data_IF_326143738281
#
_entry.id   IF_326143738281
#
_cell.length_a   1.000
_cell.length_b   1.000
_cell.length_c   1.000
_cell.angle_alpha   90.00
_cell.angle_beta   90.00
_cell.angle_gamma   90.00
#
_symmetry.space_group_name_H-M   'P 1'
#
loop_
_entity.id
_entity.type
_entity.pdbx_description
1 polymer ?
#
# COMPACT_ATOMS: atom_id res chain seq x y z
N UNK A 1 17.16 0.74 -15.79
CA UNK A 1 15.93 0.94 -15.15
C UNK A 1 16.57 2.35 -14.73
N UNK A 2 15.30 2.91 -15.42
CA UNK A 2 15.10 4.26 -14.84
C UNK A 2 14.17 4.57 -13.44
N UNK A 3 13.99 5.57 -12.58
CA UNK A 3 13.18 5.94 -11.60
C UNK A 3 12.20 6.71 -11.92
N UNK A 4 10.93 6.74 -11.92
CA UNK A 4 9.80 7.84 -11.94
C UNK A 4 9.41 7.97 -10.74
N UNK A 5 9.40 9.61 -10.64
CA UNK A 5 8.95 10.12 -9.32
C UNK A 5 7.45 10.72 -9.09
N UNK A 6 6.68 9.88 -8.72
CA UNK A 6 4.81 10.47 -8.59
C UNK A 6 4.73 11.20 -7.28
N UNK A 7 3.55 11.89 -7.59
CA UNK A 7 2.95 12.11 -6.01
C UNK A 7 1.75 12.40 -5.93
N UNK A 8 1.17 12.29 -4.53
CA UNK A 8 0.04 12.26 -4.39
C UNK A 8 -0.71 13.55 -3.12
N UNK A 9 -2.26 13.68 -3.47
CA UNK A 9 -2.58 14.43 -2.59
C UNK A 9 -1.88 16.07 -2.88
N UNK A 10 -2.91 16.64 -3.08
CA UNK A 10 -2.48 18.45 -3.26
C UNK A 10 -2.65 18.67 -1.97
N UNK A 11 -1.27 19.98 -1.63
CA UNK A 11 -1.22 20.14 -0.25
C UNK A 11 -1.14 21.55 -0.31
N UNK A 12 -1.32 22.77 0.79
CA UNK A 12 -1.40 24.35 0.66
C UNK A 12 0.53 24.62 0.86
N UNK A 13 0.86 25.29 0.08
CA UNK A 13 1.96 25.88 -0.02
C UNK A 13 2.31 26.57 0.63
N UNK A 14 1.71 27.27 2.04
CA UNK A 14 2.37 27.85 2.85
C UNK A 14 2.96 26.77 3.82
N UNK A 15 2.90 25.85 3.71
CA UNK A 15 3.31 24.75 5.11
C UNK A 15 4.64 23.99 4.20
N UNK A 16 5.51 24.78 3.40
CA UNK A 16 6.34 23.34 2.79
C UNK A 16 7.15 24.72 2.34
N UNK A 17 8.90 23.96 2.28
CA UNK A 17 10.10 24.56 2.29
C UNK A 17 10.03 25.23 1.19
N UNK A 18 10.85 26.60 0.46
CA UNK A 18 10.96 27.16 -0.40
C UNK A 18 11.32 26.26 -1.35
N UNK A 19 12.13 25.55 -0.96
CA UNK A 19 12.94 24.39 -2.01
C UNK A 19 12.24 23.58 -2.53
N UNK A 20 11.09 23.11 -2.01
CA UNK A 20 10.12 22.22 -2.40
C UNK A 20 8.90 22.83 -3.81
N UNK A 21 9.01 24.13 -2.58
CA UNK A 21 8.13 25.37 -3.79
C UNK A 21 8.75 25.42 -5.11
N UNK A 22 10.08 26.24 -5.20
CA UNK A 22 10.81 26.40 -6.42
C UNK A 22 10.60 25.20 -7.41
N UNK A 23 10.84 23.75 -6.92
CA UNK A 23 10.69 22.47 -7.92
C UNK A 23 9.32 22.37 -8.64
N UNK A 24 8.12 22.95 -7.10
CA UNK A 24 7.13 22.62 -8.03
C UNK A 24 6.29 23.84 -8.97
N UNK A 25 7.43 24.96 -8.78
CA UNK A 25 7.14 26.55 -9.63
C UNK A 25 7.32 25.87 -10.69
N UNK A 26 8.91 25.15 -11.22
CA UNK A 26 9.42 24.92 -12.44
C UNK A 26 8.64 24.04 -13.51
N UNK A 27 7.88 22.87 -12.64
CA UNK A 27 6.70 21.91 -12.76
C UNK A 27 5.87 22.55 -13.29
N UNK A 28 5.17 23.65 -12.85
CA UNK A 28 3.97 24.31 -13.19
C UNK A 28 3.12 23.25 -12.43
N UNK A 29 3.04 22.62 -11.30
CA UNK A 29 2.27 21.97 -10.12
C UNK A 29 2.07 22.77 -9.13
N UNK A 30 0.81 22.47 -8.29
CA UNK A 30 0.72 22.63 -6.83
C UNK A 30 1.32 21.51 -5.88
N UNK A 31 2.42 21.78 -4.89
CA UNK A 31 2.87 21.07 -4.13
C UNK A 31 1.93 19.30 -3.75
N UNK A 32 2.47 18.56 -3.26
CA UNK A 32 1.77 16.69 -3.60
C UNK A 32 2.53 16.54 -1.59
N UNK A 33 1.64 15.97 -0.95
CA UNK A 33 2.18 15.67 0.02
C UNK A 33 2.84 14.49 0.35
N UNK A 34 2.70 13.68 -0.29
CA UNK A 34 3.59 12.32 -0.48
C UNK A 34 4.44 12.60 -1.91
N UNK A 35 5.50 12.04 -1.57
CA UNK A 35 6.15 11.36 -2.69
C UNK A 35 6.80 10.21 -2.73
N UNK A 36 6.53 9.62 -3.76
CA UNK A 36 7.01 7.88 -3.81
C UNK A 36 7.76 7.89 -5.32
N UNK A 37 8.89 6.72 -5.14
CA UNK A 37 9.52 6.31 -6.16
C UNK A 37 9.55 5.44 -6.73
N UNK A 38 9.54 4.98 -8.03
CA UNK A 38 8.60 4.12 -8.50
C UNK A 38 10.32 3.51 -9.69
N UNK A 39 10.26 2.04 -9.61
CA UNK A 39 11.75 1.49 -10.80
C UNK A 39 10.72 1.33 -11.84
N UNK A 40 11.23 1.62 -13.28
CA UNK A 40 10.26 0.70 -14.09
C UNK A 40 11.74 0.91 -15.19
N UNK A 41 10.92 -0.01 -16.17
CA UNK A 41 11.99 -0.04 -17.54
C UNK A 41 12.10 0.95 -18.29
N UNK A 42 13.11 1.16 -18.89
CA UNK A 42 13.23 2.47 -19.98
C UNK A 42 12.23 2.71 -21.06
N UNK A 43 11.68 1.87 -21.26
CA UNK A 43 10.16 1.50 -22.30
C UNK A 43 8.87 2.22 -21.53
N UNK A 44 9.01 2.31 -20.49
CA UNK A 44 7.53 2.98 -19.75
C UNK A 44 8.25 4.13 -18.96
N UNK A 45 9.44 5.17 -19.50
CA UNK A 45 9.36 6.64 -19.19
C UNK A 45 7.92 6.99 -19.47
N UNK A 46 7.31 8.07 -18.58
CA UNK A 46 6.59 9.58 -18.62
C UNK A 46 7.02 10.68 -18.51
N UNK A 47 6.64 11.40 -19.40
CA UNK A 47 6.92 13.27 -19.05
C UNK A 47 6.52 13.08 -17.89
N UNK A 48 7.60 14.45 -17.36
CA UNK A 48 7.21 14.69 -15.97
C UNK A 48 5.72 15.59 -16.16
N UNK A 49 4.93 15.94 -15.52
CA UNK A 49 3.63 16.48 -15.68
C UNK A 49 2.32 16.16 -16.02
N UNK A 50 2.62 14.71 -16.60
CA UNK A 50 1.80 13.88 -16.91
C UNK A 50 0.86 13.41 -15.66
N UNK A 51 -1.02 13.84 -15.96
CA UNK A 51 -1.71 12.70 -14.81
C UNK A 51 -1.93 12.00 -14.38
N UNK A 52 -1.76 10.94 -13.76
CA UNK A 52 -1.82 9.68 -13.58
C UNK A 52 -3.59 9.33 -12.84
N UNK A 53 -4.41 8.46 -13.85
CA UNK A 53 -5.94 8.43 -13.64
C UNK A 53 -6.32 6.44 -12.68
N UNK A 54 -7.04 6.47 -12.39
CA UNK A 54 -7.70 4.77 -11.34
C UNK A 54 -7.60 3.67 -12.78
N UNK A 55 -8.17 4.20 -13.90
CA UNK A 55 -8.33 3.42 -14.77
C UNK A 55 -6.67 2.62 -15.56
N UNK A 56 -5.37 3.39 -15.17
CA UNK A 56 -4.16 3.03 -15.36
C UNK A 56 -4.17 0.93 -14.82
N UNK A 57 -4.85 0.41 -13.95
CA UNK A 57 -5.41 -0.67 -13.35
C UNK A 57 -6.43 -1.02 -14.07
N UNK A 58 -6.71 -2.39 -14.26
CA UNK A 58 -7.82 -3.05 -15.07
C UNK A 58 -8.26 -4.34 -14.18
N UNK A 59 -9.29 -4.80 -13.98
CA UNK A 59 -10.15 -5.85 -13.51
C UNK A 59 -9.25 -6.86 -12.98
N UNK A 60 -9.15 -7.84 -12.74
CA UNK A 60 -8.51 -9.17 -12.81
C UNK A 60 -7.29 -8.66 -12.04
N UNK A 61 -6.48 -7.21 -12.42
CA UNK A 61 -5.12 -7.58 -12.19
C UNK A 61 -5.02 -7.56 -10.61
N UNK A 62 -3.76 -8.34 -10.73
CA UNK A 62 -3.38 -8.02 -8.89
C UNK A 62 -1.95 -7.15 -9.15
N UNK A 63 -2.11 -6.71 -7.50
CA UNK A 63 -1.45 -5.45 -7.41
C UNK A 63 -0.64 -5.84 -5.82
N UNK A 64 0.26 -4.66 -5.92
CA UNK A 64 1.36 -4.79 -4.68
C UNK A 64 0.95 -3.68 -3.70
N UNK A 65 0.35 -3.56 -2.81
CA UNK A 65 0.02 -2.12 -1.92
C UNK A 65 1.00 -1.64 -0.42
N UNK A 66 1.55 -0.98 -0.55
CA UNK A 66 2.82 -0.38 -0.01
C UNK A 66 2.41 0.55 1.01
N UNK A 67 2.11 0.92 2.41
CA UNK A 67 1.93 2.25 3.33
C UNK A 67 2.79 1.73 4.64
N UNK A 68 2.00 2.90 5.10
CA UNK A 68 2.47 3.04 6.83
C UNK A 68 1.47 2.31 7.45
N UNK A 69 1.35 1.28 8.88
CA UNK A 69 0.85 0.88 8.99
C UNK A 69 0.15 1.67 10.38
N UNK A 70 -0.93 1.00 10.86
CA UNK A 70 -1.29 1.62 12.34
C UNK A 70 -0.24 1.83 13.46
N UNK A 71 0.26 3.21 13.79
CA UNK A 71 1.52 3.20 15.20
C UNK A 71 0.83 2.73 16.38
N UNK A 72 1.26 2.05 17.02
CA UNK A 72 0.42 2.06 18.65
C UNK A 72 1.63 2.36 19.40
N UNK A 73 2.25 2.99 19.09
CA UNK A 73 3.14 3.73 20.14
C UNK A 73 4.59 2.34 20.74
N UNK A 74 4.90 2.76 21.85
CA UNK A 74 5.35 1.44 22.53
C UNK A 74 4.72 0.62 23.14
N UNK A 75 4.74 -0.60 22.91
CA UNK A 75 3.80 -1.80 23.42
C UNK A 75 4.75 -3.36 24.16
N UNK A 76 4.44 -3.54 24.71
CA UNK A 76 4.77 -4.82 25.41
C UNK A 76 4.84 -6.32 24.87
N UNK A 77 5.67 -6.61 25.08
CA UNK A 77 6.17 -8.05 24.46
C UNK A 77 4.92 -8.87 24.03
N UNK A 78 3.85 -9.31 24.96
CA UNK A 78 2.82 -9.71 24.93
C UNK A 78 2.10 -9.24 23.32
N UNK A 79 1.81 -8.06 23.23
CA UNK A 79 1.23 -7.30 22.29
C UNK A 79 1.99 -7.29 20.88
N UNK A 80 3.27 -6.91 21.10
CA UNK A 80 4.55 -6.75 19.65
C UNK A 80 4.45 -8.09 19.46
N UNK A 81 4.61 -8.91 19.62
CA UNK A 81 5.33 -10.24 19.50
C UNK A 81 4.41 -11.34 19.41
N UNK A 82 3.33 -11.37 20.63
CA UNK A 82 2.30 -12.37 20.59
C UNK A 82 3.10 -13.36 21.40
N UNK A 83 3.93 -13.03 22.76
CA UNK A 83 3.88 -14.14 23.25
C UNK A 83 3.10 -13.88 25.11
N UNK A 84 2.97 -15.26 25.49
CA UNK A 84 1.91 -16.01 25.98
C UNK A 84 1.81 -15.51 27.13
N UNK A 85 3.01 -14.89 28.19
CA UNK A 85 2.51 -14.40 29.08
C UNK A 85 3.47 -15.91 30.60
N UNK A 86 2.51 -15.31 31.80
CA UNK A 86 2.66 -15.96 32.78
C UNK A 86 1.34 -16.29 33.31
N UNK A 87 1.04 -17.48 33.38
CA UNK A 87 -0.66 -17.90 34.19
C UNK A 87 -0.27 -16.41 35.65
N UNK A 88 -2.41 -16.53 35.48
CA UNK A 88 -2.87 -15.47 36.41
C UNK A 88 -2.43 -15.60 38.11
N UNK A 89 -2.79 -17.01 38.14
CA UNK A 89 -3.04 -17.86 39.35
C UNK A 89 -1.66 -18.93 40.00
N UNK A 90 -1.87 -19.35 40.75
CA UNK A 90 -1.08 -20.19 41.14
C UNK A 90 0.69 -19.42 42.00
N UNK A 91 0.17 -18.83 42.69
CA UNK A 91 1.62 -18.00 43.43
C UNK A 91 2.12 -16.83 42.61
N UNK A 92 1.76 -16.49 41.34
CA UNK A 92 2.25 -15.78 40.18
C UNK A 92 2.32 -14.65 40.84
N UNK A 93 3.54 -13.54 40.74
CA UNK A 93 3.72 -12.43 41.83
C UNK A 93 4.30 -11.28 40.84
N UNK A 94 3.51 -10.13 40.20
CA UNK A 94 3.90 -9.41 39.74
C UNK A 94 4.69 -9.61 38.10
N UNK A 95 4.63 -10.94 37.76
CA UNK A 95 5.26 -11.76 36.23
C UNK A 95 3.96 -11.55 34.89
N UNK A 96 2.90 -11.65 35.31
CA UNK A 96 2.25 -11.86 34.33
C UNK A 96 2.13 -11.76 33.01
N UNK A 97 3.35 -10.17 32.40
CA UNK A 97 2.92 -9.90 31.31
C UNK A 97 4.22 -9.79 30.97
N UNK A 98 5.55 -10.25 31.42
CA UNK A 98 7.09 -10.28 31.36
C UNK A 98 7.40 -10.87 30.30
N UNK A 99 8.34 -10.67 29.61
CA UNK A 99 9.31 -11.66 28.65
C UNK A 99 9.92 -13.10 29.03
N UNK A 100 10.34 -13.15 30.12
CA UNK A 100 11.05 -14.14 30.93
C UNK A 100 12.36 -14.04 30.52
N UNK A 101 12.94 -15.21 30.53
CA UNK A 101 14.45 -15.56 30.45
C UNK A 101 14.71 -15.07 28.93
N UNK A 102 15.69 -13.99 28.31
CA UNK A 102 15.73 -13.27 27.47
C UNK A 102 17.11 -13.96 26.67
N UNK A 103 17.66 -14.76 27.08
CA UNK A 103 18.94 -15.30 26.56
C UNK A 103 19.76 -16.46 27.49
N UNK A 104 21.14 -17.10 26.76
CA UNK A 104 21.34 -18.52 27.99
C UNK A 104 22.57 -17.78 28.63
N UNK A 105 22.92 -18.15 29.61
CA UNK A 105 23.84 -17.62 30.73
C UNK A 105 25.37 -17.30 30.24
N UNK A 106 25.26 -18.26 29.29
CA UNK A 106 26.79 -19.08 29.29
C UNK A 106 27.55 -18.04 27.89
N UNK A 107 26.68 -17.34 27.18
CA UNK A 107 26.58 -16.38 26.05
C UNK A 107 26.85 -15.14 27.15
N UNK A 108 26.52 -14.65 27.93
CA UNK A 108 26.38 -13.51 29.06
C UNK A 108 26.24 -12.44 28.06
N UNK A 109 25.18 -12.55 27.08
CA UNK A 109 25.16 -11.16 26.37
C UNK A 109 23.62 -11.26 25.77
N UNK A 110 23.17 -10.30 25.23
CA UNK A 110 21.89 -10.80 24.16
C UNK A 110 22.37 -10.83 23.08
N UNK A 111 21.35 -11.72 22.41
CA UNK A 111 21.58 -11.84 21.05
C UNK A 111 20.85 -10.46 20.10
N UNK A 112 21.67 -9.87 19.00
CA UNK A 112 20.97 -8.67 18.04
C UNK A 112 19.40 -9.64 17.64
N UNK A 113 18.76 -8.26 18.03
CA UNK A 113 17.10 -8.99 17.30
C UNK A 113 16.51 -9.64 18.32
N UNK A 114 16.86 -9.82 19.81
CA UNK A 114 16.24 -10.46 20.37
C UNK A 114 15.12 -9.37 20.28
N UNK A 115 13.85 -10.50 20.16
CA UNK A 115 12.16 -10.08 20.89
C UNK A 115 11.89 -9.24 22.36
N UNK A 116 12.32 -8.21 22.17
CA UNK A 116 12.20 -7.21 23.49
C UNK A 116 10.99 -6.45 23.48
N UNK A 117 10.19 -5.33 24.79
CA UNK A 117 9.44 -4.38 24.50
C UNK A 117 9.76 -3.44 23.39
N UNK A 118 8.72 -2.17 22.61
CA UNK A 118 9.31 -1.30 21.89
C UNK A 118 8.58 -0.34 21.34
N UNK A 119 8.43 0.28 20.32
CA UNK A 119 7.73 1.12 19.18
C UNK A 119 6.92 0.19 18.48
N UNK A 120 5.76 -0.29 18.18
CA UNK A 120 4.84 -0.93 17.26
C UNK A 120 4.17 -0.38 16.47
N UNK A 121 4.40 -0.55 14.92
CA UNK A 121 3.65 -0.31 14.06
C UNK A 121 4.26 1.18 12.86
N UNK A 122 3.79 1.90 12.82
CA UNK A 122 4.06 3.10 12.05
C UNK A 122 5.35 2.49 11.28
N UNK A 123 5.55 1.55 11.07
CA UNK A 123 6.55 1.28 9.36
C UNK A 123 5.76 0.70 8.27
N UNK A 124 6.46 1.13 7.22
CA UNK A 124 6.02 0.90 5.97
C UNK A 124 5.99 -0.88 5.97
N UNK A 125 4.52 -1.43 5.21
CA UNK A 125 4.14 -2.64 4.70
C UNK A 125 4.30 -3.01 3.61
N UNK A 126 4.16 -3.71 3.17
CA UNK A 126 3.15 -3.96 1.85
C UNK A 126 2.81 -5.44 1.35
N UNK A 127 1.67 -5.44 1.12
CA UNK A 127 0.79 -6.41 1.07
C UNK A 127 0.91 -6.78 -0.53
N UNK A 128 1.02 -8.09 -0.67
CA UNK A 128 1.32 -8.70 -1.96
C UNK A 128 0.21 -9.33 -2.43
N UNK A 129 0.22 -9.71 -3.51
CA UNK A 129 -1.03 -10.22 -4.38
C UNK A 129 -2.53 -9.92 -4.63
N UNK A 130 -2.47 -8.71 -3.94
CA UNK A 130 -3.80 -8.65 -3.89
C UNK A 130 -4.89 -8.09 -5.48
N UNK A 131 -5.89 -8.79 -5.65
CA UNK A 131 -6.92 -8.49 -6.62
C UNK A 131 -7.69 -7.61 -6.62
N UNK A 132 -7.71 -7.00 -8.14
CA UNK A 132 -8.22 -5.61 -8.15
C UNK A 132 -9.66 -6.56 -8.62
N UNK A 133 -10.96 -5.67 -7.99
CA UNK A 133 -12.62 -6.56 -8.24
C UNK A 133 -13.24 -5.35 -9.28
N UNK A 134 -13.06 -4.00 -8.91
CA UNK A 134 -13.88 -3.03 -9.94
C UNK A 134 -12.90 -2.00 -9.68
N UNK A 135 -13.35 -1.42 -10.75
CA UNK A 135 -12.68 0.19 -10.67
C UNK A 135 -13.75 1.18 -11.52
N UNK A 136 -14.02 2.75 -11.10
CA UNK A 136 -14.85 3.54 -10.77
C UNK A 136 -13.78 4.47 -11.86
N UNK A 137 -14.24 4.40 -13.59
CA UNK A 137 -13.79 5.70 -14.10
C UNK A 137 -14.05 7.71 -13.33
N UNK A 138 -15.17 7.39 -13.08
CA UNK A 138 -16.28 8.98 -12.61
C UNK A 138 -15.15 9.20 -11.35
N UNK A 139 -14.72 8.33 -10.25
CA UNK A 139 -14.15 8.98 -8.87
C UNK A 139 -13.25 8.97 -9.25
N UNK A 140 -12.36 7.86 -9.87
CA UNK A 140 -11.27 7.46 -9.80
C UNK A 140 -10.70 6.34 -8.49
N UNK A 141 -11.10 5.51 -8.43
CA UNK A 141 -11.58 4.67 -7.09
C UNK A 141 -10.97 3.09 -7.71
N UNK A 142 -10.30 2.45 -7.27
CA UNK A 142 -10.01 1.32 -7.52
C UNK A 142 -10.20 0.46 -6.15
N UNK A 143 -11.40 -0.66 -6.47
CA UNK A 143 -11.59 -1.55 -5.43
C UNK A 143 -10.98 -2.53 -4.95
N UNK A 144 -10.03 -2.72 -4.13
CA UNK A 144 -8.39 -3.83 -3.91
C UNK A 144 -8.93 -5.15 -2.93
N UNK A 145 -8.72 -6.43 -3.61
CA UNK A 145 -9.37 -7.67 -2.22
C UNK A 145 -8.81 -7.43 -1.26
N UNK A 146 -9.01 -8.08 0.21
CA UNK A 146 -8.81 -7.71 1.09
C UNK A 146 -8.65 -6.41 2.25
N UNK A 147 -7.47 -6.19 3.23
CA UNK A 147 -7.43 -5.28 3.78
C UNK A 147 -5.78 -4.65 3.28
N UNK A 148 -5.69 -3.74 3.24
CA UNK A 148 -4.44 -2.85 2.85
C UNK A 148 -3.99 -2.55 4.10
N UNK A 149 -2.39 -1.52 4.34
CA UNK A 149 -1.89 -1.39 6.23
C UNK A 149 -2.33 0.14 6.03
N UNK A 150 -2.63 0.24 7.07
CA UNK A 150 -3.01 2.19 7.44
C UNK A 150 -4.03 2.06 7.69
N UNK A 151 -4.24 3.60 7.99
CA UNK A 151 -5.63 4.18 8.87
C UNK A 151 -6.63 4.62 7.59
N UNK A 152 -8.02 4.55 8.04
CA UNK A 152 -8.32 4.96 6.72
C UNK A 152 -8.21 6.75 6.32
N UNK A 153 -8.43 7.60 4.72
CA UNK A 153 -7.49 8.49 4.81
C UNK A 153 -5.94 8.61 4.33
N UNK A 154 -5.65 7.34 4.91
CA UNK A 154 -4.21 7.53 4.62
C UNK A 154 -3.63 7.26 3.05
N UNK A 155 -2.45 8.23 2.85
CA UNK A 155 -1.81 7.78 1.22
C UNK A 155 -1.25 6.44 1.38
N UNK A 156 -1.32 5.61 0.41
CA UNK A 156 -0.66 4.11 -0.38
C UNK A 156 0.31 4.45 -1.28
N UNK A 157 0.86 3.30 -1.21
CA UNK A 157 1.59 3.07 -2.81
C UNK A 157 1.28 1.89 -3.54
N UNK A 158 0.44 2.05 -4.69
CA UNK A 158 -0.32 0.91 -5.34
C UNK A 158 0.98 1.09 -6.92
N UNK A 159 1.22 -0.44 -6.99
CA UNK A 159 1.93 -0.76 -8.46
C UNK A 159 1.47 -2.47 -8.91
N UNK A 160 2.45 -2.81 -10.01
CA UNK A 160 1.62 -4.05 -10.54
C UNK A 160 2.57 -5.22 -8.93
N UNK A 161 2.21 -5.97 -9.34
CA UNK A 161 2.58 -7.39 -8.56
C UNK A 161 3.53 -7.91 -8.63
N UNK A 162 4.74 -8.24 -7.97
CA UNK A 162 5.77 -8.55 -8.04
C UNK A 162 6.23 -10.12 -8.05
N UNK A 163 5.24 -10.60 -7.49
CA UNK A 163 5.24 -12.41 -7.45
C UNK A 163 5.61 -12.76 -8.80
N UNK A 164 6.22 -13.97 -8.92
CA UNK A 164 6.28 -14.78 -10.59
C UNK A 164 5.30 -15.37 -10.57
N UNK A 165 4.24 -15.61 -10.03
CA UNK A 165 2.92 -16.22 -11.09
C UNK A 165 2.69 -14.71 -11.32
N UNK A 166 2.46 -13.93 -11.48
CA UNK A 166 1.60 -12.43 -12.14
C UNK A 166 2.26 -11.79 -13.00
N UNK A 167 4.06 -12.45 -13.30
CA UNK A 167 4.69 -11.30 -14.08
C UNK A 167 4.44 -11.03 -15.47
N UNK A 168 3.85 -11.88 -16.45
CA UNK A 168 3.62 -12.09 -17.46
C UNK A 168 1.93 -11.06 -17.84
N UNK A 169 1.35 -10.99 -16.51
CA UNK A 169 -0.23 -9.88 -16.74
C UNK A 169 -0.17 -8.93 -16.91
N UNK A 170 1.03 -7.88 -17.88
CA UNK A 170 1.02 -6.67 -18.15
C UNK A 170 0.79 -6.91 -19.18
N UNK A 171 0.66 -7.76 -20.25
CA UNK A 171 0.83 -7.56 -21.43
C UNK A 171 -0.75 -6.96 -21.89
N UNK A 172 -2.14 -6.91 -21.07
CA UNK A 172 -3.10 -6.77 -21.59
C UNK A 172 -3.14 -5.48 -20.83
N UNK A 173 -1.97 -4.96 -20.43
CA UNK A 173 -2.80 -3.29 -19.73
C UNK A 173 -2.63 -2.41 -20.37
N UNK A 174 -2.64 -1.06 -19.58
CA UNK A 174 -2.91 0.20 -21.18
C UNK A 174 -0.72 0.18 -20.30
N UNK A 175 0.10 0.20 -21.31
CA UNK A 175 1.09 0.35 -21.68
C UNK A 175 1.71 1.78 -22.38
N UNK A 176 2.35 2.71 -21.83
CA UNK A 176 3.02 3.22 -20.56
C UNK A 176 2.10 3.63 -19.60
N UNK A 177 1.06 4.00 -19.61
CA UNK A 177 -0.55 4.29 -18.72
C UNK A 177 -1.88 4.38 -19.64
N UNK A 178 -2.74 4.67 -18.85
CA UNK A 178 -4.27 5.35 -19.64
C UNK A 178 -3.88 6.57 -19.85
N UNK A 179 -4.02 6.68 -20.78
CA UNK A 179 -4.67 8.54 -21.68
C UNK A 179 -6.03 8.72 -21.95
N UNK A 180 -6.92 9.40 -21.29
CA UNK A 180 -8.44 9.85 -21.48
C UNK A 180 -8.36 10.19 -22.89
N UNK A 181 -7.66 11.10 -23.20
CA UNK A 181 -7.73 12.08 -24.40
C UNK A 181 -7.27 11.35 -25.95
N UNK A 182 -6.70 10.04 -25.55
CA UNK A 182 -5.82 9.39 -26.39
C UNK A 182 -6.82 8.11 -27.33
N UNK A 183 -8.10 7.65 -26.57
CA UNK A 183 -8.93 6.83 -26.65
C UNK A 183 -10.08 7.64 -27.45
N UNK A 184 -10.32 7.01 -28.19
CA UNK A 184 -11.79 7.18 -29.24
C UNK A 184 -12.98 6.67 -28.10
N UNK A 185 -13.08 5.83 -27.74
CA UNK A 185 -13.77 5.32 -27.02
C UNK A 185 -13.88 5.56 -25.09
N UNK A 186 -14.82 6.45 -24.62
CA UNK A 186 -14.88 6.46 -23.52
C UNK A 186 -14.92 5.37 -22.20
N UNK A 187 -13.89 4.92 -21.39
CA UNK A 187 -14.24 3.69 -20.22
C UNK A 187 -15.94 3.97 -19.60
N UNK A 188 -16.68 3.06 -19.18
CA UNK A 188 -17.94 2.72 -19.39
C UNK A 188 -17.75 3.45 -17.14
N UNK A 189 -18.28 4.10 -16.62
CA UNK A 189 -18.47 4.58 -15.79
C UNK A 189 -17.64 3.33 -14.75
N UNK A 190 -17.90 2.25 -14.68
CA UNK A 190 -17.21 1.23 -13.44
C UNK A 190 -17.32 -0.20 -14.57
N UNK A 191 -16.23 -0.29 -14.57
CA UNK A 191 -15.23 -1.62 -14.80
C UNK A 191 -15.58 -2.51 -13.79
N UNK A 192 -15.98 -4.09 -14.26
CA UNK A 192 -15.95 -5.03 -13.24
C UNK A 192 -15.36 -6.48 -13.45
N UNK A 193 -14.37 -7.07 -12.92
CA UNK A 193 -14.32 -8.18 -12.96
C UNK A 193 -15.19 -9.35 -13.51
N UNK A 194 -14.99 -10.38 -14.78
CA UNK A 194 -15.94 -11.11 -14.75
C UNK A 194 -17.17 -12.48 -13.99
N UNK A 195 -16.15 -12.41 -12.12
CA UNK A 195 -16.39 -13.33 -11.51
C UNK A 195 -17.05 -11.98 -10.25
N UNK A 196 -17.62 -11.21 -10.52
CA UNK A 196 -18.17 -10.19 -10.14
C UNK A 196 -19.67 -10.05 -9.85
N UNK A 197 -20.78 -10.73 -9.26
CA UNK A 197 -22.69 -10.02 -9.67
C UNK A 197 -22.69 -8.60 -9.82
N UNK A 198 -22.60 -8.17 -10.50
CA UNK A 198 -23.26 -6.42 -11.24
C UNK A 198 -24.03 -6.24 -10.08
N UNK A 199 -24.52 -5.12 -9.76
CA UNK A 199 -25.77 -4.64 -8.67
C UNK A 199 -26.51 -4.64 -9.53
N UNK A 200 -27.02 -4.26 -10.82
CA UNK A 200 -28.20 -4.92 -11.86
C UNK A 200 -28.70 -5.96 -12.08
N UNK A 201 -27.67 -7.42 -11.78
CA UNK A 201 -27.83 -8.63 -11.91
C UNK A 201 -28.79 -9.07 -11.43
N UNK A 202 -29.26 -10.47 -11.51
CA UNK A 202 -30.46 -11.31 -11.58
C UNK A 202 -29.82 -11.84 -9.91
N UNK A 203 -31.12 -12.36 -8.89
CA UNK A 203 -30.82 -12.98 -7.89
C UNK A 203 -29.96 -14.45 -8.53
N UNK A 204 -28.95 -14.80 -7.83
CA UNK A 204 -28.05 -15.89 -8.29
C UNK A 204 -29.01 -17.17 -8.09
N UNK A 205 -28.95 -17.95 -9.19
CA UNK A 205 -29.57 -19.09 -8.71
C UNK A 205 -28.71 -20.34 -9.57
N UNK A 206 -28.57 -20.87 -8.83
CA UNK A 206 -28.41 -22.62 -8.46
C UNK A 206 -28.98 -23.57 -9.47
N UNK A 207 -29.18 -23.68 -10.40
CA UNK A 207 -30.29 -24.67 -10.75
C UNK A 207 -29.33 -25.89 -12.14
#
# INVERSE_FOLDING_TARGET
MAALTVGGKTVSRFYKSTSRLEFYQELGLPPKQKIKIFRVTDNAVIKPGTPLYAAHFRPGQYVDVTAKTIGKGFQGVMKRWGFKGQPATHGQTKTHRRPGAISTGDVARVWPGTKMPGKMGNRDRTEFGLKVWRINTKHNIIYVNGSVPGHKNCLVKIKDSKLPAYKDFCKNLPFPTYFPDGDDEELPENLYDENVCLPSAPSITFA
#
